data_IF_377950967145
#
_entry.id   IF_377950967145
#
_cell.length_a   1.000
_cell.length_b   1.000
_cell.length_c   1.000
_cell.angle_alpha   90.00
_cell.angle_beta   90.00
_cell.angle_gamma   90.00
#
_symmetry.space_group_name_H-M   'P 1'
#
loop_
_entity.id
_entity.type
_entity.pdbx_description
1 polymer ?
#
# COMPACT_ATOMS: atom_id res chain seq x y z
N UNK A 1 -6.00 26.78 4.05
CA UNK A 1 -5.05 26.94 3.66
C UNK A 1 -3.67 26.82 4.69
N UNK A 2 -3.85 25.09 4.78
CA UNK A 2 -2.49 25.22 5.30
C UNK A 2 -1.07 25.24 4.58
N UNK A 3 -0.12 26.53 5.46
CA UNK A 3 0.55 26.77 4.68
C UNK A 3 2.01 25.74 4.45
N UNK A 4 2.12 25.77 3.85
CA UNK A 4 3.48 24.59 3.23
C UNK A 4 4.52 24.89 4.46
N UNK A 5 4.73 25.30 5.30
CA UNK A 5 5.82 25.71 6.04
C UNK A 5 5.36 24.83 7.46
N UNK A 6 4.23 24.14 7.14
CA UNK A 6 3.35 23.31 8.59
C UNK A 6 3.99 22.05 8.37
N UNK A 7 3.85 21.53 6.86
CA UNK A 7 3.96 20.35 6.61
C UNK A 7 5.65 20.05 6.34
N UNK A 8 6.33 21.09 5.88
CA UNK A 8 8.05 20.85 5.84
C UNK A 8 8.54 20.99 7.38
N UNK A 9 8.04 21.25 8.05
CA UNK A 9 8.62 21.41 9.96
C UNK A 9 8.31 20.13 9.98
N UNK A 10 6.63 19.48 9.91
CA UNK A 10 6.29 18.27 10.48
C UNK A 10 7.34 16.97 9.70
N UNK A 11 8.10 17.12 8.89
CA UNK A 11 9.07 16.34 8.20
C UNK A 11 10.23 16.37 8.73
N UNK A 12 10.75 17.37 9.01
CA UNK A 12 11.88 17.44 9.84
C UNK A 12 11.80 16.78 10.93
N UNK A 13 10.63 16.72 11.93
CA UNK A 13 10.80 16.86 13.29
C UNK A 13 10.13 14.94 13.11
N UNK A 14 9.88 14.56 11.93
CA UNK A 14 9.41 12.97 12.13
C UNK A 14 10.78 12.77 11.49
N UNK A 15 11.48 12.97 10.39
CA UNK A 15 12.65 12.37 10.34
C UNK A 15 13.78 12.22 11.75
N UNK A 16 13.88 13.17 12.03
CA UNK A 16 15.00 14.06 13.21
C UNK A 16 13.91 12.26 14.65
N UNK A 17 13.26 12.48 14.85
CA UNK A 17 12.54 11.36 15.65
C UNK A 17 12.68 9.53 15.05
N UNK A 18 12.63 9.80 13.99
CA UNK A 18 13.16 8.28 13.42
C UNK A 18 14.53 7.85 13.65
N UNK A 19 15.38 8.90 13.12
CA UNK A 19 17.04 8.94 13.34
C UNK A 19 17.38 8.71 14.80
N UNK A 20 16.69 9.19 15.61
CA UNK A 20 16.93 9.05 17.33
C UNK A 20 16.48 7.82 17.56
N UNK A 21 15.32 7.01 17.14
CA UNK A 21 14.95 6.03 17.45
C UNK A 21 15.77 4.65 16.72
N UNK A 22 16.34 5.45 15.54
CA UNK A 22 17.64 3.97 15.23
C UNK A 22 18.75 4.00 15.31
N UNK A 23 19.00 5.39 16.75
CA UNK A 23 20.68 5.44 17.13
C UNK A 23 21.58 5.92 16.01
N UNK A 24 21.25 6.24 15.07
CA UNK A 24 21.87 7.50 13.93
C UNK A 24 22.99 8.33 14.33
N UNK A 25 23.87 7.87 13.60
CA UNK A 25 25.19 9.08 12.94
C UNK A 25 24.87 8.91 11.49
N UNK A 26 24.04 10.17 10.83
CA UNK A 26 23.78 10.42 9.67
C UNK A 26 24.77 9.90 8.38
N UNK A 27 24.54 9.49 7.10
CA UNK A 27 25.25 9.89 6.16
C UNK A 27 24.75 10.44 4.99
N UNK A 28 25.11 11.64 4.82
CA UNK A 28 25.16 13.11 3.63
C UNK A 28 24.26 12.28 2.92
N UNK A 29 24.40 11.22 2.25
CA UNK A 29 23.75 10.19 0.97
C UNK A 29 22.53 10.57 1.11
N UNK A 30 21.98 10.09 2.35
CA UNK A 30 20.30 10.22 2.44
C UNK A 30 20.09 11.50 2.40
N UNK A 31 20.11 12.57 3.26
CA UNK A 31 19.84 13.96 3.13
C UNK A 31 19.85 14.52 1.42
N UNK A 32 20.86 13.36 0.73
CA UNK A 32 21.03 14.15 -0.62
C UNK A 32 19.68 13.52 -1.52
N UNK A 33 19.94 12.50 -1.32
CA UNK A 33 18.74 11.53 -2.10
C UNK A 33 17.25 12.10 -1.72
N UNK A 34 16.86 12.24 -0.09
CA UNK A 34 15.63 12.92 -0.25
C UNK A 34 15.69 14.33 -0.75
N UNK A 35 16.37 15.60 -1.22
CA UNK A 35 16.18 16.42 -1.62
C UNK A 35 15.96 15.94 -2.94
N UNK A 36 16.79 15.54 -3.76
CA UNK A 36 16.32 14.73 -4.94
C UNK A 36 15.17 14.39 -5.57
N UNK A 37 14.84 13.55 -4.56
CA UNK A 37 13.40 12.60 -5.06
C UNK A 37 12.40 14.08 -4.42
N UNK A 38 12.86 14.93 -3.51
CA UNK A 38 11.88 16.17 -3.74
C UNK A 38 12.07 17.09 -4.83
N UNK A 39 13.67 17.45 -5.39
CA UNK A 39 13.12 17.92 -6.82
C UNK A 39 12.49 17.12 -7.82
N UNK A 40 12.71 16.12 -8.14
CA UNK A 40 11.55 15.24 -9.27
C UNK A 40 10.58 15.61 -8.86
N UNK A 41 9.78 15.59 -7.36
CA UNK A 41 8.46 15.99 -7.33
C UNK A 41 8.50 17.36 -7.96
N UNK A 42 8.76 18.20 -7.29
CA UNK A 42 8.78 19.28 -8.07
C UNK A 42 8.79 19.67 -9.57
N UNK A 43 10.10 18.81 -10.19
CA UNK A 43 10.40 18.59 -11.72
C UNK A 43 8.65 17.94 -12.73
N UNK A 44 8.35 17.50 -11.89
CA UNK A 44 7.34 16.35 -12.43
C UNK A 44 6.17 17.34 -11.85
N UNK A 45 5.93 17.92 -11.10
CA UNK A 45 4.41 18.94 -10.67
C UNK A 45 4.47 20.30 -12.03
N UNK A 46 5.43 20.71 -12.22
CA UNK A 46 6.27 21.73 -13.29
C UNK A 46 5.52 21.02 -14.45
N UNK A 47 6.09 19.97 -15.14
CA UNK A 47 5.67 19.00 -16.23
C UNK A 47 4.32 18.66 -16.32
N UNK A 48 3.40 18.66 -15.30
CA UNK A 48 2.24 18.04 -15.30
C UNK A 48 1.25 18.84 -15.24
N UNK A 49 1.88 20.65 -15.92
CA UNK A 49 0.96 21.89 -15.78
C UNK A 49 0.85 21.76 -17.61
N UNK A 50 2.11 21.30 -18.13
CA UNK A 50 2.00 21.39 -19.74
C UNK A 50 1.32 20.51 -20.35
N UNK A 51 0.60 19.70 -20.16
CA UNK A 51 -0.57 18.85 -20.38
C UNK A 51 -1.46 18.16 -19.47
N UNK A 52 -2.60 18.70 -19.88
CA UNK A 52 -3.87 18.46 -18.86
C UNK A 52 -4.40 17.33 -18.70
N UNK A 53 -4.15 16.96 -17.18
CA UNK A 53 -4.20 15.22 -17.14
C UNK A 53 -5.73 14.88 -17.77
N UNK A 54 -5.94 13.45 -18.24
CA UNK A 54 -7.20 13.26 -19.35
C UNK A 54 -8.55 12.84 -18.00
N UNK A 55 -8.13 12.96 -16.89
CA UNK A 55 -9.07 13.36 -16.09
C UNK A 55 -9.32 14.11 -15.18
N UNK A 56 -10.58 14.87 -14.41
CA UNK A 56 -10.28 16.10 -13.50
C UNK A 56 -9.96 15.54 -12.26
N UNK A 57 -8.99 15.92 -11.07
CA UNK A 57 -8.33 15.64 -10.16
C UNK A 57 -9.18 15.33 -9.10
N UNK A 58 -10.55 16.27 -9.23
CA UNK A 58 -11.26 16.34 -8.01
C UNK A 58 -12.25 14.98 -7.47
N UNK A 59 -12.89 13.96 -8.27
CA UNK A 59 -12.78 13.09 -8.06
C UNK A 59 -11.69 11.69 -7.04
N UNK A 60 -10.17 12.13 -7.89
CA UNK A 60 -9.22 11.82 -6.95
C UNK A 60 -9.61 11.83 -5.54
N UNK A 61 -9.54 13.09 -5.27
CA UNK A 61 -9.47 13.91 -4.39
C UNK A 61 -10.57 13.79 -3.43
N UNK A 62 -11.76 13.31 -3.36
CA UNK A 62 -12.87 12.67 -3.10
C UNK A 62 -12.52 11.52 -2.35
N UNK A 63 -12.32 10.47 -3.19
CA UNK A 63 -11.81 8.95 -2.91
C UNK A 63 -10.83 9.38 -2.24
N UNK A 64 -9.65 10.32 -1.90
CA UNK A 64 -8.36 10.16 -1.20
C UNK A 64 -9.23 10.53 0.63
N UNK A 65 -10.11 11.67 0.07
CA UNK A 65 -10.71 12.06 1.58
C UNK A 65 -11.26 10.76 2.55
N UNK A 66 -12.34 9.94 1.31
CA UNK A 66 -12.80 8.82 1.71
C UNK A 66 -12.24 7.80 2.56
N UNK A 67 -10.75 7.18 1.77
CA UNK A 67 -9.93 6.49 1.98
C UNK A 67 -9.36 6.97 3.12
N UNK A 68 -8.91 8.35 3.61
CA UNK A 68 -8.09 9.00 4.35
C UNK A 68 -9.29 8.87 6.15
N UNK A 69 -10.17 9.77 5.68
CA UNK A 69 -11.22 9.74 6.78
C UNK A 69 -11.77 7.67 7.71
N UNK A 70 -11.93 6.67 6.33
CA UNK A 70 -12.06 5.28 7.33
C UNK A 70 -10.56 5.24 7.74
N UNK A 71 -10.86 4.79 9.28
CA UNK A 71 -10.54 3.58 10.13
C UNK A 71 -10.09 2.43 10.24
N UNK A 72 -10.62 1.88 9.14
CA UNK A 72 -10.32 0.44 8.50
C UNK A 72 -9.12 -0.16 8.46
N UNK A 73 -8.46 -1.74 8.07
CA UNK A 73 -7.41 -1.57 7.72
C UNK A 73 -7.60 -2.03 5.90
N UNK A 74 -6.84 -1.37 5.10
CA UNK A 74 -6.09 -1.57 4.04
C UNK A 74 -6.61 -2.23 2.93
N UNK A 75 -7.04 -3.30 3.56
CA UNK A 75 -7.51 -4.48 2.96
C UNK A 75 -9.42 -4.84 3.07
N UNK A 76 -9.73 -3.87 3.82
CA UNK A 76 -11.41 -3.78 4.12
C UNK A 76 -12.28 -2.19 3.44
N UNK A 77 -11.22 -1.30 3.52
CA UNK A 77 -11.63 0.29 3.23
C UNK A 77 -12.95 -0.03 1.77
N UNK A 78 -12.27 -0.72 0.95
CA UNK A 78 -13.70 -0.84 -0.13
C UNK A 78 -14.23 -2.03 -0.20
N UNK A 79 -16.02 -1.25 -0.70
CA UNK A 79 -16.86 -2.84 -0.48
C UNK A 79 -16.39 -3.85 -1.19
N UNK A 80 -15.28 -3.49 -2.21
CA UNK A 80 -15.07 -4.68 -3.17
C UNK A 80 -14.07 -5.18 -2.61
N UNK A 81 -13.24 -4.58 -2.18
CA UNK A 81 -12.32 -4.90 -0.83
C UNK A 81 -12.37 -6.66 -0.24
N UNK A 82 -13.65 -6.34 0.17
CA UNK A 82 -13.82 -7.49 1.48
C UNK A 82 -14.21 -8.59 0.63
N UNK A 83 -14.91 -8.48 -1.12
CA UNK A 83 -14.99 -9.70 -1.52
C UNK A 83 -13.34 -10.26 -2.00
N UNK A 84 -12.19 -8.90 -2.63
CA UNK A 84 -11.51 -9.74 -2.94
C UNK A 84 -10.54 -10.12 -2.31
N UNK A 85 -10.36 -9.60 -0.87
CA UNK A 85 -9.57 -10.31 0.01
C UNK A 85 -9.98 -11.29 1.26
N UNK A 86 -11.27 -11.18 1.23
CA UNK A 86 -11.57 -12.20 2.31
C UNK A 86 -12.48 -13.38 1.67
N UNK A 87 -13.33 -13.37 0.57
CA UNK A 87 -14.21 -14.41 -0.09
C UNK A 87 -13.54 -15.18 -0.59
N UNK A 88 -12.44 -14.80 -1.62
CA UNK A 88 -11.97 -15.11 -2.94
C UNK A 88 -10.81 -16.26 -2.17
N UNK A 89 -9.98 -15.30 -1.04
CA UNK A 89 -8.82 -15.86 -0.72
C UNK A 89 -9.43 -17.07 0.11
N UNK A 90 -10.36 -17.13 1.35
CA UNK A 90 -11.04 -18.22 1.79
C UNK A 90 -11.69 -19.45 0.68
N UNK A 91 -12.42 -18.83 -0.05
CA UNK A 91 -13.02 -19.94 -0.70
C UNK A 91 -11.54 -20.90 -1.33
N UNK A 92 -11.21 -20.16 -2.26
CA UNK A 92 -9.46 -20.82 -2.13
C UNK A 92 -8.76 -21.75 -1.62
N UNK A 93 -8.29 -21.19 -0.45
CA UNK A 93 -7.89 -21.46 0.55
C UNK A 93 -8.47 -22.98 1.10
N UNK A 94 -9.36 -22.93 1.45
CA UNK A 94 -10.91 -23.72 1.67
C UNK A 94 -10.72 -25.19 0.73
N UNK A 95 -10.80 -24.42 -0.37
CA UNK A 95 -10.79 -25.69 -1.71
C UNK A 95 -9.62 -26.66 -1.48
N UNK A 96 -8.34 -26.08 -1.79
CA UNK A 96 -7.14 -25.99 -1.95
C UNK A 96 -6.85 -27.26 -0.54
N UNK A 97 -7.24 -26.92 0.72
CA UNK A 97 -7.25 -27.40 2.03
C UNK A 97 -7.85 -29.07 2.00
N UNK A 98 -9.02 -28.50 0.97
CA UNK A 98 -10.02 -29.99 0.97
C UNK A 98 -9.34 -31.06 -0.23
N UNK A 99 -9.06 -29.90 -1.20
CA UNK A 99 -8.34 -31.55 -2.28
C UNK A 99 -6.50 -32.02 -1.72
N UNK A 100 -6.19 -31.05 -1.05
CA UNK A 100 -4.94 -31.93 -0.16
C UNK A 100 -5.60 -32.67 0.68
N UNK A 101 -6.30 -32.70 1.88
CA UNK A 101 -6.73 -33.77 2.42
C UNK A 101 -7.10 -34.55 2.26
N UNK A 102 -7.90 -34.84 0.93
CA UNK A 102 -8.70 -35.93 0.29
C UNK A 102 -7.69 -36.10 -0.79
N UNK A 103 -6.46 -35.63 -1.44
CA UNK A 103 -5.57 -36.60 -1.87
C UNK A 103 -4.45 -37.39 -0.76
N UNK A 104 -4.16 -36.96 0.19
CA UNK A 104 -3.14 -37.79 1.58
C UNK A 104 -3.95 -38.63 1.58
N UNK A 105 -5.38 -38.72 2.09
CA UNK A 105 -6.75 -39.35 2.57
C UNK A 105 -6.45 -40.83 1.76
N UNK A 106 -6.92 -40.56 0.21
CA UNK A 106 -7.10 -41.32 -0.53
C UNK A 106 -5.23 -42.62 -0.90
N UNK A 107 -4.78 -41.54 -0.82
CA UNK A 107 -2.89 -41.95 -0.61
C UNK A 107 -2.89 -42.77 0.23
N UNK A 108 -2.80 -42.73 1.48
CA UNK A 108 -2.60 -43.12 2.77
C UNK A 108 -4.00 -44.61 2.98
N UNK A 109 -4.67 -44.94 2.47
CA UNK A 109 -5.48 -45.75 2.39
C UNK A 109 -5.75 -46.35 1.09
N UNK A 110 -5.11 -46.69 -0.03
CA UNK A 110 -4.97 -47.07 -0.96
C UNK A 110 -5.77 -46.96 -2.21
N UNK A 111 -6.77 -45.82 -2.16
CA UNK A 111 -7.85 -45.80 -2.90
C UNK A 111 -8.03 -44.97 -4.40
N UNK A 112 -7.98 -45.67 -5.12
CA UNK A 112 -8.40 -44.50 -6.34
C UNK A 112 -7.38 -45.15 -7.32
N UNK A 113 -6.52 -46.42 -7.21
CA UNK A 113 -5.67 -46.66 -7.99
C UNK A 113 -6.33 -47.05 -9.47
N UNK A 114 -5.92 -46.72 -10.46
CA UNK A 114 -6.31 -47.47 -11.44
C UNK A 114 -5.80 -48.01 -12.15
N UNK A 115 -6.68 -49.42 -12.23
CA UNK A 115 -6.45 -50.71 -13.03
C UNK A 115 -5.55 -50.46 -14.46
#
# INVERSE_FOLDING_TARGET
MYNSSYLQKQAESTLHLVLRLRGGVMERSLMGLARKCTQDKMIVRRMSTIEEPFRPREKLLEKQKWFQHSHKHTYLKGPYDMVTSVAIPLALGGTALFMIGRGIYNMSHGIGKKE
#
